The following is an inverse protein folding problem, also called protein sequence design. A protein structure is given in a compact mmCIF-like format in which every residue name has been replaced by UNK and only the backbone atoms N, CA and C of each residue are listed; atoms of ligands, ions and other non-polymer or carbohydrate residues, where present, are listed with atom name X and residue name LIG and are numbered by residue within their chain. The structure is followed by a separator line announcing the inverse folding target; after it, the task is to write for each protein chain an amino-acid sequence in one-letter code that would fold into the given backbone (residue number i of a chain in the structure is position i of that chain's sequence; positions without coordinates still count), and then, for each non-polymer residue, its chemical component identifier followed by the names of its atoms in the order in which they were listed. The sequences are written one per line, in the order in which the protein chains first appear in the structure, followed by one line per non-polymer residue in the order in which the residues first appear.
data_IF_827605104839
#
_entry.id   IF_827605104839
#
_cell.length_a   1.000
_cell.length_b   1.000
_cell.length_c   1.000
_cell.angle_alpha   90.00
_cell.angle_beta   90.00
_cell.angle_gamma   90.00
#
_symmetry.space_group_name_H-M   'P 1'
#
loop_
_entity.id
_entity.type
_entity.pdbx_description
1 polymer ?
#
# COMPACT_ATOMS: atom_id res chain seq x y z
N UNK A 1 -5.70 -4.90 -13.01
CA UNK A 1 -4.10 -4.40 -12.19
C UNK A 1 -3.34 -3.62 -13.48
N UNK A 2 -2.46 -3.15 -13.11
CA UNK A 2 -1.44 -2.72 -14.42
C UNK A 2 -2.27 -0.81 -14.47
N UNK A 3 -2.81 -0.33 -13.85
CA UNK A 3 -3.59 0.94 -13.78
C UNK A 3 -3.04 1.91 -13.27
N UNK A 4 -1.57 1.76 -12.92
CA UNK A 4 -1.27 2.60 -12.16
C UNK A 4 -0.19 3.71 -13.21
N UNK A 5 -0.68 5.25 -12.78
CA UNK A 5 0.64 6.13 -13.68
C UNK A 5 1.84 5.92 -13.85
N UNK A 6 2.37 4.57 -13.05
CA UNK A 6 3.71 4.31 -13.34
C UNK A 6 3.94 3.17 -14.16
N UNK A 7 3.18 2.70 -14.59
CA UNK A 7 2.66 1.02 -15.83
C UNK A 7 3.19 1.63 -16.97
N UNK A 8 4.21 0.99 -17.42
CA UNK A 8 5.04 1.34 -18.47
C UNK A 8 4.43 -0.16 -19.67
N UNK A 9 4.68 -0.06 -21.13
CA UNK A 9 4.42 -0.95 -21.78
C UNK A 9 5.53 -1.95 -21.41
N UNK A 10 6.65 -2.06 -20.55
CA UNK A 10 7.37 -3.04 -20.45
C UNK A 10 6.97 -4.34 -19.15
N UNK A 11 6.52 -3.14 -18.06
CA UNK A 11 5.18 -4.07 -17.41
C UNK A 11 4.47 -5.17 -17.83
N UNK A 12 3.69 -4.70 -19.10
CA UNK A 12 2.71 -5.05 -19.71
C UNK A 12 3.70 -6.55 -19.99
N UNK A 13 4.39 -5.92 -21.35
CA UNK A 13 4.91 -7.11 -21.43
C UNK A 13 5.00 -8.24 -21.06
N UNK A 14 5.71 -7.59 -19.69
CA UNK A 14 6.75 -8.62 -18.55
C UNK A 14 5.63 -9.41 -18.09
N UNK A 15 4.28 -8.88 -17.76
CA UNK A 15 2.67 -9.38 -17.34
C UNK A 15 2.53 -10.59 -17.96
N UNK A 16 2.53 -10.46 -19.58
CA UNK A 16 2.03 -11.38 -20.65
C UNK A 16 2.66 -12.31 -20.75
N UNK A 17 4.28 -12.19 -20.43
CA UNK A 17 5.24 -12.92 -20.62
C UNK A 17 5.29 -14.45 -19.00
N UNK A 18 4.95 -13.48 -17.73
CA UNK A 18 4.69 -14.22 -16.55
C UNK A 18 3.49 -15.38 -16.57
N UNK A 19 2.44 -14.65 -17.58
CA UNK A 19 1.30 -15.27 -17.40
C UNK A 19 1.10 -16.65 -18.33
N UNK A 20 2.03 -16.59 -19.23
CA UNK A 20 1.95 -17.41 -20.37
C UNK A 20 3.22 -18.81 -19.39
N UNK A 21 3.95 -18.45 -18.18
CA UNK A 21 4.77 -19.30 -17.57
C UNK A 21 4.32 -20.06 -16.29
N UNK A 22 3.16 -18.95 -15.70
CA UNK A 22 2.85 -19.34 -14.21
C UNK A 22 1.66 -20.55 -13.99
N UNK A 23 0.86 -20.25 -15.32
CA UNK A 23 -0.29 -21.44 -15.86
C UNK A 23 -1.44 -20.82 -14.81
N UNK A 24 -1.16 -19.34 -13.93
CA UNK A 24 -1.97 -18.74 -13.12
C UNK A 24 -3.31 -17.97 -13.98
N UNK A 25 -4.48 -18.09 -13.55
CA UNK A 25 -5.36 -17.91 -14.01
C UNK A 25 -5.77 -16.19 -13.48
N UNK A 26 -5.04 -15.17 -14.40
CA UNK A 26 -4.42 -13.81 -13.91
C UNK A 26 -5.72 -12.72 -13.70
N UNK A 27 -6.52 -12.87 -14.10
CA UNK A 27 -7.90 -12.45 -13.35
C UNK A 27 -8.54 -12.48 -12.06
N UNK A 28 -8.31 -14.75 -11.55
CA UNK A 28 -8.92 -14.25 -10.41
C UNK A 28 -7.41 -13.97 -9.60
N UNK A 29 -6.19 -14.43 -10.45
CA UNK A 29 -5.09 -13.73 -9.50
C UNK A 29 -4.83 -12.55 -8.15
N UNK A 30 -4.97 -11.40 -9.50
CA UNK A 30 -5.40 -10.12 -9.54
C UNK A 30 -6.52 -9.95 -8.68
N UNK A 31 -7.67 -10.34 -8.75
CA UNK A 31 -8.72 -10.01 -8.03
C UNK A 31 -8.15 -10.38 -6.48
N UNK A 32 -7.65 -11.53 -6.15
CA UNK A 32 -7.64 -12.40 -4.89
C UNK A 32 -6.27 -11.51 -4.45
N UNK A 33 -5.10 -10.69 -5.40
CA UNK A 33 -4.03 -9.90 -4.51
C UNK A 33 -4.46 -8.78 -4.70
N UNK A 34 -5.37 -8.43 -5.02
CA UNK A 34 -6.25 -7.06 -4.43
C UNK A 34 -7.39 -6.72 -3.38
N UNK A 35 -8.37 -7.79 -3.19
CA UNK A 35 -8.92 -8.31 -2.11
C UNK A 35 -7.70 -8.36 -0.97
N UNK A 36 -7.02 -9.37 -0.65
CA UNK A 36 -6.36 -9.72 0.18
C UNK A 36 -5.04 -8.07 0.49
N UNK A 37 -4.55 -7.39 -0.31
CA UNK A 37 -3.78 -5.76 0.59
C UNK A 37 -5.18 -5.15 0.41
N UNK A 38 -6.11 -5.01 0.27
CA UNK A 38 -7.21 -3.81 0.85
C UNK A 38 -7.37 -4.17 2.20
N UNK A 39 -7.53 -6.11 2.57
CA UNK A 39 -8.14 -6.06 3.89
C UNK A 39 -7.04 -5.40 4.85
N UNK A 40 -7.48 -5.37 6.10
CA UNK A 40 -7.18 -4.33 6.76
C UNK A 40 -7.52 -4.76 8.25
N UNK A 41 -8.47 -6.35 8.34
CA UNK A 41 -9.30 -6.74 9.71
C UNK A 41 -7.78 -7.75 10.20
N UNK A 42 -7.77 -6.84 11.82
CA UNK A 42 -7.05 -7.42 12.55
C UNK A 42 -6.39 -6.47 12.90
N UNK A 43 -5.52 -5.35 11.89
CA UNK A 43 -4.72 -5.14 12.35
C UNK A 43 -4.66 -3.74 13.34
N UNK A 44 -3.62 -3.47 13.82
CA UNK A 44 -3.78 -1.72 14.47
C UNK A 44 -2.99 -0.67 13.52
N UNK A 45 -3.27 0.39 14.39
CA UNK A 45 -3.10 1.85 13.57
C UNK A 45 -1.68 1.64 13.11
N UNK A 46 -0.69 0.99 14.38
CA UNK A 46 0.66 0.97 14.41
C UNK A 46 0.73 0.34 13.10
N UNK A 47 0.42 -1.03 12.97
CA UNK A 47 0.84 -2.08 11.77
C UNK A 47 0.64 -1.40 10.47
N UNK A 48 -0.94 -0.86 10.49
CA UNK A 48 -1.01 -0.31 9.55
C UNK A 48 0.06 0.84 8.66
N UNK A 49 0.12 1.62 9.77
CA UNK A 49 1.03 2.46 9.59
C UNK A 49 2.58 2.69 9.01
N UNK A 50 3.15 1.18 9.66
CA UNK A 50 4.57 0.60 9.31
C UNK A 50 4.37 -0.53 7.80
N UNK A 51 3.23 -0.37 7.25
CA UNK A 51 2.74 -1.53 6.30
C UNK A 51 3.54 -1.15 4.99
N UNK A 52 3.66 -0.10 4.54
CA UNK A 52 4.01 0.58 3.93
C UNK A 52 4.60 2.09 3.78
N UNK A 53 5.66 2.08 5.19
CA UNK A 53 6.09 3.21 5.40
C UNK A 53 7.43 3.24 4.94
N UNK A 54 8.22 4.69 4.57
CA UNK A 54 9.35 5.18 3.63
C UNK A 54 9.89 6.33 4.66
N UNK A 55 11.20 6.35 4.83
CA UNK A 55 11.58 7.39 5.29
C UNK A 55 12.27 8.17 3.91
N UNK A 56 11.99 9.36 3.83
CA UNK A 56 12.65 10.33 2.78
C UNK A 56 13.61 11.68 3.19
N UNK A 57 14.17 12.13 2.61
CA UNK A 57 14.98 13.43 2.96
C UNK A 57 14.82 14.28 1.82
N UNK A 58 14.10 15.06 2.13
CA UNK A 58 13.46 16.36 1.03
C UNK A 58 14.37 17.78 1.19
N UNK A 59 15.65 17.50 0.80
CA UNK A 59 16.50 18.56 1.51
C UNK A 59 16.63 18.68 2.68
N UNK A 60 16.56 19.62 3.66
CA UNK A 60 16.87 19.42 5.25
C UNK A 60 15.63 19.11 5.90
N UNK A 61 14.66 18.74 4.81
CA UNK A 61 13.30 18.14 5.66
C UNK A 61 13.12 16.76 5.60
N UNK A 62 13.39 16.12 7.25
CA UNK A 62 13.17 14.30 7.09
C UNK A 62 12.28 14.11 7.44
N UNK A 63 11.10 12.66 6.15
CA UNK A 63 9.64 12.90 6.09
C UNK A 63 9.69 11.04 5.95
N UNK A 64 8.79 11.09 6.94
CA UNK A 64 8.33 9.47 6.85
C UNK A 64 6.26 9.89 5.88
N UNK A 65 6.41 8.81 4.99
CA UNK A 65 5.37 8.66 4.51
C UNK A 65 5.00 7.11 4.24
N UNK A 66 3.56 6.98 4.60
CA UNK A 66 3.06 5.71 4.80
C UNK A 66 1.57 5.53 3.27
N UNK A 67 2.09 4.40 2.98
CA UNK A 67 0.58 4.38 1.77
C UNK A 67 -0.10 3.79 2.83
N UNK A 68 -1.73 3.40 2.73
CA UNK A 68 -2.45 2.44 2.86
C UNK A 68 -3.34 2.67 2.14
N UNK A 69 -3.83 0.90 1.26
CA UNK A 69 -4.26 0.74 0.13
C UNK A 69 -5.81 0.18 1.22
N UNK A 70 -6.98 0.60 0.47
CA UNK A 70 -8.35 0.61 0.69
C UNK A 70 -9.29 -0.07 -0.44
N UNK A 71 -10.52 -0.72 -0.04
CA UNK A 71 -11.55 -1.12 -0.64
C UNK A 71 -12.48 0.41 -1.58
N UNK A 72 -12.69 1.04 -0.45
CA UNK A 72 -13.36 2.36 -0.11
C UNK A 72 -12.83 3.12 1.09
N UNK A 73 -13.10 4.16 0.97
CA UNK A 73 -12.52 5.00 2.44
C UNK A 73 -13.41 5.05 3.03
N UNK A 74 -14.50 4.27 3.42
CA UNK A 74 -15.84 3.87 4.43
C UNK A 74 -14.81 2.69 5.04
N UNK A 75 -13.62 1.95 4.67
CA UNK A 75 -12.89 0.81 5.30
C UNK A 75 -11.59 1.17 6.65
N UNK A 76 -11.37 2.52 6.45
CA UNK A 76 -9.98 3.43 6.82
C UNK A 76 -10.81 4.55 7.91
N UNK A 77 -11.98 5.02 7.44
CA UNK A 77 -12.77 5.97 8.18
C UNK A 77 -12.88 6.18 9.80
N UNK A 78 -12.75 4.55 10.29
CA UNK A 78 -13.35 4.75 11.97
C UNK A 78 -11.74 4.34 12.21
N UNK A 79 -10.49 4.11 11.11
CA UNK A 79 -9.08 4.31 11.93
C UNK A 79 -8.78 5.46 11.85
N UNK A 80 -9.34 6.32 11.32
CA UNK A 80 -7.94 8.10 11.31
C UNK A 80 -7.87 8.40 12.39
N UNK A 81 -8.45 8.54 13.49
CA UNK A 81 -8.29 9.17 14.32
C UNK A 81 -7.11 8.39 15.60
N UNK A 82 -7.18 6.93 15.77
CA UNK A 82 -5.76 6.30 15.94
C UNK A 82 -4.92 6.33 15.29
N UNK A 83 -4.54 6.26 13.48
CA UNK A 83 -3.57 6.76 12.76
C UNK A 83 -2.82 8.36 13.35
N UNK A 84 -3.80 8.98 12.87
CA UNK A 84 -2.99 10.46 13.64
C UNK A 84 -2.26 10.25 14.73
N UNK A 85 -3.10 10.08 15.29
CA UNK A 85 -2.27 9.81 16.82
C UNK A 85 -1.05 9.07 16.55
N UNK A 86 -1.09 7.28 16.02
CA UNK A 86 0.51 7.15 15.63
C UNK A 86 1.61 7.34 14.86
N UNK A 87 1.06 8.48 14.17
CA UNK A 87 1.46 9.47 12.99
C UNK A 87 2.46 10.67 14.39
N UNK A 88 1.85 11.17 15.19
CA UNK A 88 1.90 11.91 16.32
C UNK A 88 3.28 11.57 17.04
N UNK A 89 3.16 10.30 17.25
CA UNK A 89 4.15 9.14 18.19
C UNK A 89 5.44 9.38 17.51
N UNK A 90 5.19 8.80 16.07
CA UNK A 90 6.25 8.18 15.20
C UNK A 90 7.24 9.43 14.63
N UNK A 91 6.72 11.08 14.78
CA UNK A 91 7.08 12.23 14.23
C UNK A 91 7.81 12.87 16.02
N UNK A 92 7.65 12.51 16.81
CA UNK A 92 7.94 12.49 18.06
C UNK A 92 9.18 11.72 18.26
N UNK A 93 9.22 10.15 18.14
CA UNK A 93 10.26 9.53 18.08
C UNK A 93 11.74 9.72 16.82
N UNK A 94 11.17 10.66 15.88
CA UNK A 94 11.84 10.81 14.57
C UNK A 94 13.07 12.10 15.07
N UNK A 95 12.52 13.10 16.03
CA UNK A 95 13.36 14.08 16.34
C UNK A 95 12.77 15.40 15.32
#
# INVERSE_FOLDING_TARGET
ALSAPTTTEQDRLAVSRLRAISHVDYDAFTAGLLAAKTDLSGQSAAQLLQRDAKNYRIHSVSLLLSQIEVRAMSDIDPLLPALQQALEHAKQEAG
#
